data_IF_667912371462
#
_entry.id   IF_667912371462
#
_cell.length_a   1.000
_cell.length_b   1.000
_cell.length_c   1.000
_cell.angle_alpha   90.00
_cell.angle_beta   90.00
_cell.angle_gamma   90.00
#
_symmetry.space_group_name_H-M   'P 1'
#
loop_
_entity.id
_entity.type
_entity.pdbx_description
1 polymer ?
#
# COMPACT_ATOMS: atom_id res chain seq x y z
N UNK A 1 -12.60 23.20 51.51
CA UNK A 1 -11.50 23.19 51.06
C UNK A 1 -12.29 21.85 49.74
N UNK A 2 -12.75 22.34 48.60
CA UNK A 2 -12.40 21.43 47.55
C UNK A 2 -11.46 21.42 46.76
N UNK A 3 -10.96 20.53 46.48
CA UNK A 3 -9.83 19.96 45.61
C UNK A 3 -9.75 19.66 44.76
N UNK A 4 -9.94 20.56 43.27
CA UNK A 4 -10.13 19.99 42.16
C UNK A 4 -8.90 19.27 41.61
N UNK A 5 -9.10 17.89 41.31
CA UNK A 5 -7.84 17.36 40.70
C UNK A 5 -8.49 17.75 38.85
N UNK A 6 -7.22 18.44 38.69
CA UNK A 6 -7.17 18.59 37.06
C UNK A 6 -6.29 17.44 36.52
N UNK A 7 -7.18 16.64 35.68
CA UNK A 7 -6.71 15.27 34.32
C UNK A 7 -5.80 15.91 33.70
N UNK A 8 -5.01 16.11 33.57
CA UNK A 8 -4.09 16.68 32.12
C UNK A 8 -4.54 15.71 31.04
N UNK A 9 -5.44 16.36 30.27
CA UNK A 9 -5.79 15.34 28.91
C UNK A 9 -4.21 15.84 27.84
N UNK A 10 -3.30 15.27 28.28
CA UNK A 10 -2.25 14.85 26.64
C UNK A 10 -2.33 14.60 25.57
N UNK A 11 -2.52 15.96 24.83
CA UNK A 11 -2.81 15.62 23.26
C UNK A 11 -2.08 13.99 22.93
N UNK A 12 -2.89 13.28 22.30
CA UNK A 12 -1.98 11.82 21.65
C UNK A 12 -1.97 12.57 20.15
N UNK A 13 -0.62 13.08 20.43
CA UNK A 13 -0.18 13.31 18.96
C UNK A 13 -0.27 11.84 17.87
N UNK A 14 -1.41 11.72 16.86
CA UNK A 14 -1.31 10.50 16.66
C UNK A 14 -0.61 10.48 14.94
N UNK A 15 0.38 9.83 15.62
CA UNK A 15 1.53 9.80 14.80
C UNK A 15 0.82 9.03 13.26
N UNK A 16 1.57 10.04 12.44
CA UNK A 16 0.99 10.15 10.94
C UNK A 16 0.97 8.57 10.54
N UNK A 17 0.16 8.38 9.92
CA UNK A 17 -0.26 6.62 9.35
C UNK A 17 0.65 6.11 8.73
N UNK A 18 1.82 6.80 8.24
CA UNK A 18 3.27 6.30 7.81
C UNK A 18 4.49 5.66 8.91
N UNK A 19 4.15 6.14 10.08
CA UNK A 19 5.05 6.60 11.17
C UNK A 19 4.45 4.90 12.32
N UNK A 20 3.35 4.75 12.04
CA UNK A 20 2.72 3.17 12.45
C UNK A 20 3.37 1.83 12.66
N UNK A 21 2.84 0.97 13.00
CA UNK A 21 3.73 -0.39 12.68
C UNK A 21 3.41 -1.09 11.15
N UNK A 22 4.55 -1.65 10.46
CA UNK A 22 4.22 -2.14 9.01
C UNK A 22 2.78 -2.29 8.29
N UNK A 23 1.89 -3.56 9.45
CA UNK A 23 0.90 -3.73 8.65
C UNK A 23 -0.46 -2.84 9.13
N UNK A 24 -0.20 -1.71 9.84
CA UNK A 24 -1.27 -0.96 9.77
C UNK A 24 -0.75 0.41 8.37
N UNK A 25 0.40 0.41 8.22
CA UNK A 25 0.72 1.00 6.97
C UNK A 25 -0.03 0.45 5.87
N UNK A 26 0.35 -0.77 5.42
CA UNK A 26 0.10 -1.80 4.75
C UNK A 26 -1.47 -2.03 4.73
N UNK A 27 -2.47 -2.08 5.20
CA UNK A 27 -3.66 -1.48 5.28
C UNK A 27 -4.60 -0.55 5.29
N UNK A 28 -3.53 0.34 5.41
CA UNK A 28 -4.20 2.28 5.45
C UNK A 28 -3.34 2.65 3.91
N UNK A 29 -2.38 1.65 3.20
CA UNK A 29 -2.49 1.78 1.72
C UNK A 29 -3.31 1.15 1.06
N UNK A 30 -3.91 0.02 1.46
CA UNK A 30 -4.84 -1.34 1.10
C UNK A 30 -6.33 -0.43 0.78
N UNK A 31 -6.47 0.07 1.80
CA UNK A 31 -7.48 0.81 1.95
C UNK A 31 -8.19 2.03 1.32
N UNK A 32 -6.82 2.73 1.07
CA UNK A 32 -6.54 3.86 0.24
C UNK A 32 -7.23 3.75 -1.57
N UNK A 33 -6.51 2.44 -1.69
CA UNK A 33 -5.98 1.67 -3.20
C UNK A 33 -7.40 0.87 -3.35
N UNK A 34 -8.04 0.40 -2.79
CA UNK A 34 -9.55 -0.54 -3.18
C UNK A 34 -10.61 0.50 -3.05
N UNK A 35 -11.99 -0.14 -3.97
CA UNK A 35 -13.51 -0.06 -3.53
C UNK A 35 -13.20 1.22 -4.30
N UNK A 36 -13.18 2.53 -3.18
CA UNK A 36 -13.60 4.23 -3.88
C UNK A 36 -12.13 4.45 -4.34
N UNK A 37 -10.74 3.85 -3.94
CA UNK A 37 -9.84 4.12 -3.72
C UNK A 37 -8.97 4.15 -5.08
N UNK A 38 -7.63 4.73 -5.34
CA UNK A 38 -6.65 4.62 -6.68
C UNK A 38 -5.70 4.36 -6.40
N UNK A 39 -5.37 3.31 -7.05
CA UNK A 39 -3.83 2.54 -6.79
C UNK A 39 -2.73 3.55 -7.59
N UNK A 40 -2.98 4.15 -8.30
CA UNK A 40 -2.25 5.42 -8.99
C UNK A 40 -1.89 6.39 -8.07
N UNK A 41 -2.55 7.14 -7.36
CA UNK A 41 -3.04 8.12 -6.71
C UNK A 41 -2.88 7.74 -4.98
N UNK A 42 -2.21 7.35 -4.48
CA UNK A 42 -1.49 6.42 -2.65
C UNK A 42 -1.31 7.92 -1.97
N UNK A 43 -1.44 8.13 -1.11
CA UNK A 43 -1.42 9.18 0.03
C UNK A 43 -0.04 8.92 0.04
N UNK A 44 0.58 10.04 -0.51
CA UNK A 44 2.01 9.72 -0.64
C UNK A 44 2.89 9.37 0.89
N UNK A 45 2.40 10.07 1.84
CA UNK A 45 3.00 9.68 2.81
C UNK A 45 3.35 7.94 3.42
N UNK A 46 2.25 7.37 2.64
CA UNK A 46 2.08 5.74 2.43
C UNK A 46 3.09 4.88 1.71
N UNK A 47 3.31 5.70 0.29
CA UNK A 47 4.71 4.32 -0.22
C UNK A 47 5.90 5.63 -0.59
N UNK A 48 6.50 4.80 -0.63
CA UNK A 48 8.39 5.07 -1.25
C UNK A 48 8.51 5.80 -2.03
N UNK A 49 9.78 7.32 -2.18
CA UNK A 49 9.53 7.97 -3.19
C UNK A 49 9.89 7.90 -4.64
N UNK A 50 10.27 6.35 -4.37
CA UNK A 50 10.23 5.71 -6.09
C UNK A 50 9.18 5.21 -6.72
N UNK A 51 8.45 4.65 -5.58
CA UNK A 51 6.87 3.82 -6.15
C UNK A 51 6.26 4.62 -6.32
N UNK A 52 5.63 6.08 -5.55
CA UNK A 52 4.61 6.60 -5.70
C UNK A 52 5.43 7.31 -6.80
N UNK A 53 6.84 7.67 -7.32
CA UNK A 53 6.99 7.94 -8.58
C UNK A 53 6.33 7.62 -9.63
N UNK A 54 6.71 6.16 -9.64
CA UNK A 54 6.28 4.94 -10.67
C UNK A 54 4.57 5.48 -10.93
N UNK A 55 4.03 4.90 -9.63
CA UNK A 55 2.48 5.28 -9.98
C UNK A 55 1.96 6.71 -10.71
N UNK A 56 2.35 7.46 -10.18
CA UNK A 56 2.10 8.53 -10.85
C UNK A 56 2.76 9.04 -12.13
N UNK A 57 3.88 8.55 -12.61
CA UNK A 57 3.96 7.77 -13.64
C UNK A 57 3.21 7.38 -15.06
N UNK A 58 2.19 6.37 -14.07
CA UNK A 58 1.47 5.45 -15.37
C UNK A 58 -0.01 6.53 -15.11
N UNK A 59 -0.28 7.03 -13.98
CA UNK A 59 -1.66 8.30 -14.12
C UNK A 59 -1.11 8.85 -14.89
N UNK A 60 -0.19 9.30 -15.50
CA UNK A 60 0.37 10.57 -16.64
C UNK A 60 0.72 10.39 -18.04
N UNK A 61 0.63 9.09 -17.84
CA UNK A 61 0.84 8.08 -19.24
C UNK A 61 -0.81 7.58 -19.39
N UNK A 62 -1.97 7.14 -18.89
CA UNK A 62 -3.03 7.00 -18.90
C UNK A 62 -4.16 8.14 -19.16
N UNK A 63 -3.45 9.63 -19.05
CA UNK A 63 -4.04 11.01 -19.31
C UNK A 63 -4.20 10.96 -20.27
N UNK A 64 -2.62 10.81 -20.96
CA UNK A 64 -2.21 11.31 -22.53
C UNK A 64 -2.54 10.10 -23.23
N UNK A 65 -2.63 8.87 -22.90
CA UNK A 65 -3.09 7.84 -24.04
C UNK A 65 -4.53 7.31 -24.17
N UNK A 66 -5.38 8.13 -23.24
CA UNK A 66 -6.89 7.95 -23.19
C UNK A 66 -7.60 6.28 -22.63
N UNK A 67 -6.31 6.24 -22.07
CA UNK A 67 -6.37 4.79 -20.70
C UNK A 67 -5.25 3.84 -21.02
N UNK A 68 -4.90 3.08 -21.56
CA UNK A 68 -4.19 2.62 -21.99
C UNK A 68 -2.41 2.65 -21.91
N UNK A 69 -1.68 1.87 -20.81
CA UNK A 69 -0.24 2.07 -20.56
C UNK A 69 -0.23 0.93 -20.20
N UNK A 70 1.17 0.91 -19.05
CA UNK A 70 1.30 -0.20 -18.62
C UNK A 70 1.36 -1.54 -17.58
N UNK A 71 0.09 -0.61 -17.26
CA UNK A 71 -0.60 -1.20 -15.89
C UNK A 71 -1.96 -1.74 -16.88
N UNK A 72 -2.65 -3.27 -17.11
CA UNK A 72 -3.76 -3.59 -17.65
C UNK A 72 -4.42 -4.11 -17.14
N UNK A 73 -4.10 -4.18 -15.46
CA UNK A 73 -4.84 -5.14 -14.75
C UNK A 73 -4.90 -4.73 -13.59
N UNK A 74 -5.85 -4.94 -12.39
CA UNK A 74 -5.44 -4.42 -10.93
C UNK A 74 -4.63 -5.45 -10.43
N UNK A 75 -3.36 -4.94 -10.18
CA UNK A 75 -2.92 -5.67 -8.85
C UNK A 75 -2.93 -6.54 -8.05
N UNK A 76 -4.26 -5.91 -7.05
CA UNK A 76 -5.02 -6.75 -5.77
C UNK A 76 -5.73 -7.91 -6.61
N UNK A 77 -6.23 -7.91 -7.48
CA UNK A 77 -7.19 -9.10 -7.87
C UNK A 77 -6.35 -9.96 -8.81
N UNK A 78 -5.27 -9.61 -9.69
CA UNK A 78 -4.34 -10.05 -10.45
C UNK A 78 -5.50 -10.60 -11.73
N UNK A 79 -6.08 -9.42 -12.09
CA UNK A 79 -7.31 -9.42 -13.27
C UNK A 79 -7.80 -7.80 -13.28
N UNK A 80 -8.48 -8.05 -14.17
CA UNK A 80 -9.20 -6.79 -14.78
C UNK A 80 -10.39 -6.59 -14.09
N UNK A 81 -11.28 -7.77 -13.58
CA UNK A 81 -12.64 -7.96 -13.34
C UNK A 81 -12.52 -8.41 -11.58
N UNK A 82 -13.16 -8.18 -11.04
CA UNK A 82 -13.41 -9.21 -9.24
C UNK A 82 -13.89 -8.19 -8.58
N UNK A 83 -14.53 -9.24 -7.48
CA UNK A 83 -14.27 -8.27 -6.10
C UNK A 83 -13.56 -9.24 -4.99
N UNK A 84 -12.86 -8.46 -3.85
CA UNK A 84 -12.32 -9.08 -2.69
C UNK A 84 -13.15 -9.79 -2.04
N UNK A 85 -13.07 -11.23 -1.91
CA UNK A 85 -14.70 -11.71 -1.07
C UNK A 85 -14.45 -12.09 0.45
N UNK A 86 -13.50 -11.55 1.03
CA UNK A 86 -13.23 -12.36 2.26
C UNK A 86 -12.75 -11.16 3.17
N UNK A 87 -12.30 -10.95 4.55
CA UNK A 87 -11.64 -9.74 4.95
C UNK A 87 -9.75 -10.19 4.78
N UNK A 88 -9.40 -9.47 4.88
CA UNK A 88 -7.78 -9.50 4.79
C UNK A 88 -7.20 -9.85 5.63
N UNK A 89 -6.25 -10.99 5.79
CA UNK A 89 -5.56 -11.03 6.74
C UNK A 89 -3.98 -10.79 6.47
N UNK A 90 -3.30 -10.13 7.72
CA UNK A 90 -2.05 -9.41 7.73
C UNK A 90 -1.30 -10.15 8.59
N UNK A 91 0.16 -10.25 7.63
CA UNK A 91 1.19 -10.38 8.51
C UNK A 91 3.00 -10.18 8.02
N UNK A 92 3.10 -9.42 8.59
CA UNK A 92 4.55 -9.11 8.98
C UNK A 92 5.57 -9.96 9.02
N UNK A 93 6.74 -9.95 7.99
CA UNK A 93 7.82 -11.00 7.54
C UNK A 93 8.64 -9.89 7.86
N UNK A 94 9.69 -9.93 8.52
CA UNK A 94 10.86 -9.02 8.31
C UNK A 94 12.53 -9.70 8.34
N UNK A 95 12.67 -8.35 7.21
CA UNK A 95 14.00 -9.07 6.48
C UNK A 95 14.96 -8.03 7.14
N UNK A 96 14.86 -6.98 7.37
CA UNK A 96 16.03 -6.07 8.14
C UNK A 96 14.98 -5.02 9.30
N UNK A 97 16.32 -4.10 9.51
CA UNK A 97 15.88 -2.94 10.52
C UNK A 97 15.12 -2.35 9.72
N UNK A 98 16.02 -2.20 8.25
CA UNK A 98 14.83 -1.11 7.29
C UNK A 98 14.00 -1.64 6.56
N UNK A 99 13.58 -2.54 6.41
CA UNK A 99 13.19 -3.72 5.12
C UNK A 99 11.94 -4.76 5.66
N UNK A 100 11.49 -5.38 4.83
CA UNK A 100 10.39 -6.84 5.09
C UNK A 100 9.02 -6.78 4.11
N UNK A 101 8.11 -7.25 4.39
CA UNK A 101 6.81 -7.58 3.72
C UNK A 101 5.92 -7.39 5.00
N UNK A 102 5.17 -6.93 4.10
CA UNK A 102 3.63 -7.87 4.76
C UNK A 102 2.86 -8.74 3.47
N UNK A 103 2.51 -9.89 4.17
CA UNK A 103 2.03 -10.47 3.13
C UNK A 103 0.59 -10.84 3.65
N UNK A 104 -0.45 -10.59 2.51
CA UNK A 104 -1.94 -10.02 2.58
C UNK A 104 -2.73 -11.57 2.00
N UNK A 105 -3.86 -11.90 2.66
CA UNK A 105 -4.33 -13.49 2.50
C UNK A 105 -5.49 -13.15 2.38
N UNK A 106 -6.39 -13.11 1.21
CA UNK A 106 -8.04 -12.94 0.89
C UNK A 106 -7.90 -13.84 0.28
N UNK A 107 -9.57 -13.72 -0.51
CA UNK A 107 -10.12 -14.63 -1.71
C UNK A 107 -10.68 -13.49 -2.33
N UNK A 108 -10.31 -13.94 -3.99
CA UNK A 108 -11.33 -13.31 -5.05
C UNK A 108 -11.69 -14.30 -5.62
N UNK A 109 -13.12 -14.60 -5.82
CA UNK A 109 -14.29 -15.68 -6.63
C UNK A 109 -13.69 -16.85 -5.92
N UNK A 110 -13.76 -16.92 -4.49
CA UNK A 110 -13.27 -17.75 -3.25
C UNK A 110 -11.97 -18.73 -3.85
N UNK A 111 -11.16 -17.82 -4.44
CA UNK A 111 -9.73 -18.87 -4.87
C UNK A 111 -8.90 -17.73 -3.50
N UNK A 112 -7.94 -18.57 -2.94
CA UNK A 112 -7.35 -18.07 -2.28
C UNK A 112 -6.29 -17.16 -2.81
N UNK A 113 -5.70 -16.13 -2.44
CA UNK A 113 -4.91 -14.98 -2.81
C UNK A 113 -3.48 -14.71 -2.09
N UNK A 114 -2.34 -14.33 -1.92
CA UNK A 114 -1.48 -13.92 -1.21
C UNK A 114 -0.61 -12.78 -2.16
N UNK A 115 -1.02 -11.54 -1.34
CA UNK A 115 -0.20 -10.76 -2.29
C UNK A 115 0.75 -10.08 -1.26
N UNK A 116 2.24 -9.95 -1.76
CA UNK A 116 3.18 -9.41 -0.79
C UNK A 116 3.67 -7.86 -1.06
N UNK A 117 3.49 -6.95 0.05
CA UNK A 117 3.59 -5.62 0.07
C UNK A 117 4.96 -5.31 0.25
N UNK A 118 6.13 -5.05 -0.35
CA UNK A 118 7.30 -5.12 -0.07
C UNK A 118 7.28 -3.64 0.88
N UNK A 119 7.97 -3.40 2.43
CA UNK A 119 7.80 -2.23 3.13
C UNK A 119 9.21 -1.59 3.28
N UNK A 120 9.94 -0.23 3.33
CA UNK A 120 11.19 -0.10 3.39
C UNK A 120 10.77 1.27 4.34
N UNK A 121 11.50 1.37 5.78
CA UNK A 121 11.71 2.09 6.61
C UNK A 121 12.82 3.47 6.07
N UNK A 122 11.86 4.68 6.09
CA UNK A 122 12.76 5.71 4.83
C UNK A 122 13.33 6.46 6.46
N UNK A 123 14.42 7.35 6.21
CA UNK A 123 15.24 8.24 7.04
C UNK A 123 14.56 9.22 8.15
N UNK A 124 13.39 9.46 7.92
CA UNK A 124 12.44 9.59 8.85
C UNK A 124 11.73 8.70 9.85
N UNK A 125 12.66 7.43 10.00
CA UNK A 125 12.22 6.74 10.59
C UNK A 125 10.54 5.91 10.30
N UNK A 126 10.07 6.15 9.31
CA UNK A 126 8.53 6.18 9.37
C UNK A 126 9.18 4.52 7.94
N UNK A 127 7.39 3.90 7.99
CA UNK A 127 7.08 3.14 7.10
C UNK A 127 6.30 2.85 6.01
N UNK A 128 6.73 2.85 4.64
CA UNK A 128 6.26 3.00 3.35
C UNK A 128 6.01 1.66 2.76
N UNK A 129 5.13 1.48 1.97
CA UNK A 129 5.11 0.71 1.02
C UNK A 129 5.73 0.81 -0.15
N UNK A 130 6.55 -0.46 -0.79
CA UNK A 130 7.78 0.14 -1.68
C UNK A 130 7.39 -0.96 -3.16
N UNK A 131 6.54 -1.31 -2.75
CA UNK A 131 5.92 -2.11 -4.10
C UNK A 131 4.47 -2.97 -3.87
N UNK A 132 3.72 -3.35 -4.56
CA UNK A 132 3.25 -4.64 -4.70
C UNK A 132 3.42 -6.10 -5.50
N UNK A 133 3.74 -7.15 -4.58
CA UNK A 133 3.38 -8.69 -5.90
C UNK A 133 2.93 -9.06 -5.45
N UNK A 134 2.10 -9.35 -6.90
CA UNK A 134 1.07 -10.04 -7.20
C UNK A 134 1.25 -11.29 -7.08
N UNK A 135 -0.31 -11.94 -6.73
CA UNK A 135 -0.03 -13.13 -6.25
C UNK A 135 0.26 -14.83 -7.72
N UNK A 136 0.77 -13.90 -8.46
CA UNK A 136 1.83 -14.66 -9.75
C UNK A 136 3.24 -14.13 -9.31
N UNK A 137 3.48 -13.64 -8.84
CA UNK A 137 4.80 -13.16 -8.18
C UNK A 137 5.14 -11.71 -9.09
N UNK A 138 4.57 -11.42 -9.62
CA UNK A 138 4.63 -10.02 -10.57
C UNK A 138 5.34 -8.48 -9.62
N UNK A 139 6.07 -7.81 -10.00
CA UNK A 139 6.54 -6.35 -9.32
C UNK A 139 5.98 -5.73 -10.02
N UNK A 140 4.70 -4.88 -9.60
CA UNK A 140 3.92 -3.53 -9.82
C UNK A 140 5.43 -2.23 -10.21
N UNK A 141 6.32 -2.60 -9.21
CA UNK A 141 7.16 -1.60 -9.24
C UNK A 141 8.25 -1.90 -10.84
N UNK A 142 7.96 -2.89 -10.71
CA UNK A 142 9.22 -3.54 -11.88
C UNK A 142 9.13 -3.16 -13.37
N UNK A 143 7.10 -3.51 -13.38
CA UNK A 143 6.40 -3.30 -14.68
C UNK A 143 6.68 -2.19 -15.13
N UNK A 144 6.10 -1.22 -14.24
CA UNK A 144 6.32 0.55 -13.93
C UNK A 144 7.28 1.30 -14.31
N UNK A 145 8.80 0.50 -14.17
CA UNK A 145 10.36 0.97 -14.48
C UNK A 145 10.53 0.61 -15.62
N UNK A 146 9.56 -0.60 -16.80
CA UNK A 146 10.03 -0.74 -17.91
C UNK A 146 9.62 0.51 -18.68
N UNK A 147 10.46 0.77 -19.68
CA UNK A 147 10.15 1.89 -21.02
C UNK A 147 8.86 1.45 -21.81
N UNK A 148 8.18 2.11 -22.10
CA UNK A 148 6.87 2.28 -22.59
C UNK A 148 7.10 1.66 -24.44
N UNK A 149 6.75 0.26 -24.74
CA UNK A 149 6.98 0.20 -25.80
C UNK A 149 6.47 1.71 -26.75
#
# INVERSE_FOLDING_TARGET
MWMIAGLLLAPAVQAAPACQAPVAVARAFYEATTGKGDLLEPPPALVSPAFGKALRGERACQVREEGICTIDSDPWLDGQDGDIDSAVDYQWRQDSASAGVVEMRYTVWKQARLTRVPMVRQGNGCWQVDDIVTRRGQSVRKILAQPVP
#
